data_IF_558502234621
#
_entry.id   IF_558502234621
#
_cell.length_a   1.000
_cell.length_b   1.000
_cell.length_c   1.000
_cell.angle_alpha   90.00
_cell.angle_beta   90.00
_cell.angle_gamma   90.00
#
_symmetry.space_group_name_H-M   'P 1'
#
loop_
_entity.id
_entity.type
_entity.pdbx_description
1 polymer ?
#
# COMPACT_ATOMS: atom_id res chain seq x y z
N UNK A 1 -16.40 -12.43 1.07
CA UNK A 1 -14.94 -13.53 0.15
C UNK A 1 -14.94 -12.92 -1.03
N UNK A 2 -13.50 -12.92 -2.03
CA UNK A 2 -13.05 -12.92 -2.63
C UNK A 2 -12.73 -13.78 -3.25
N UNK A 3 -12.87 -14.35 -4.73
CA UNK A 3 -12.44 -15.81 -5.29
C UNK A 3 -11.75 -15.23 -6.81
N UNK A 4 -10.47 -16.19 -6.74
CA UNK A 4 -9.85 -16.03 -7.53
C UNK A 4 -10.00 -16.95 -9.20
N UNK A 5 -10.69 -16.62 -9.83
CA UNK A 5 -11.30 -17.19 -11.10
C UNK A 5 -10.26 -17.66 -12.50
N UNK A 6 -8.79 -16.78 -12.31
CA UNK A 6 -8.08 -17.14 -12.94
C UNK A 6 -6.74 -16.03 -12.36
N UNK A 7 -5.40 -16.49 -12.82
CA UNK A 7 -4.31 -16.18 -12.54
C UNK A 7 -3.81 -15.41 -14.03
N UNK A 8 -3.81 -14.31 -14.25
CA UNK A 8 -2.31 -14.39 -15.58
C UNK A 8 -0.91 -14.92 -15.30
N UNK A 9 -0.61 -14.60 -16.16
CA UNK A 9 1.33 -15.04 -16.47
C UNK A 9 2.23 -14.20 -15.24
N UNK A 10 2.83 -14.73 -14.34
CA UNK A 10 3.70 -13.87 -13.73
C UNK A 10 4.78 -12.96 -14.55
N UNK A 11 4.67 -11.71 -14.06
CA UNK A 11 5.80 -10.42 -14.40
C UNK A 11 7.43 -11.15 -13.56
N UNK A 12 7.98 -11.52 -14.81
CA UNK A 12 9.24 -11.63 -14.48
C UNK A 12 10.03 -10.32 -14.72
N UNK A 13 11.78 -10.88 -14.21
CA UNK A 13 12.73 -10.03 -14.36
C UNK A 13 12.79 -9.35 -15.74
N UNK A 14 12.91 -10.60 -16.23
CA UNK A 14 12.92 -10.67 -17.85
C UNK A 14 12.22 -9.90 -18.97
N UNK A 15 11.30 -9.32 -18.42
CA UNK A 15 10.19 -9.33 -19.23
C UNK A 15 9.93 -7.45 -18.61
N UNK A 16 10.87 -6.96 -17.75
CA UNK A 16 11.08 -5.68 -17.40
C UNK A 16 11.59 -4.41 -18.21
N UNK A 17 10.95 -4.02 -18.74
CA UNK A 17 11.15 -2.78 -20.19
C UNK A 17 12.36 -2.40 -19.58
N UNK A 18 13.66 -2.46 -20.70
CA UNK A 18 15.11 -1.18 -20.95
C UNK A 18 14.61 -0.45 -20.86
N UNK A 19 15.47 0.48 -20.25
CA UNK A 19 15.73 2.10 -20.47
C UNK A 19 14.12 2.85 -19.93
N UNK A 20 13.36 2.08 -18.93
CA UNK A 20 12.29 2.65 -18.26
C UNK A 20 12.93 3.25 -16.82
N UNK A 21 12.79 4.56 -16.73
CA UNK A 21 13.95 5.18 -15.82
C UNK A 21 11.95 5.72 -14.94
N UNK A 22 12.03 5.43 -13.66
CA UNK A 22 10.87 6.50 -12.93
C UNK A 22 11.25 6.39 -11.10
N UNK A 23 11.08 7.70 -10.72
CA UNK A 23 11.57 8.01 -9.10
C UNK A 23 10.97 6.66 -8.60
N UNK A 24 9.60 6.26 -8.41
CA UNK A 24 8.82 5.15 -7.52
C UNK A 24 8.69 4.41 -8.44
N UNK A 25 8.84 2.74 -8.42
CA UNK A 25 8.02 1.57 -9.10
C UNK A 25 7.18 1.13 -7.95
N UNK A 26 5.96 1.38 -8.17
CA UNK A 26 4.54 0.38 -7.46
C UNK A 26 4.53 -0.22 -8.13
N UNK A 27 4.40 -1.63 -7.10
CA UNK A 27 4.05 -3.05 -7.50
C UNK A 27 2.93 -3.14 -6.74
N UNK A 28 1.55 -3.24 -6.74
CA UNK A 28 0.47 -3.24 -6.51
C UNK A 28 -0.43 -4.92 -7.13
N UNK A 29 0.44 -5.84 -6.86
CA UNK A 29 -0.38 -7.20 -6.95
C UNK A 29 -0.98 -7.99 -6.35
N UNK A 30 -2.37 -8.45 -6.63
CA UNK A 30 -3.47 -8.67 -5.83
C UNK A 30 -3.51 -10.00 -5.36
N UNK A 31 -2.16 -10.58 -5.98
CA UNK A 31 -1.95 -12.40 -5.14
C UNK A 31 -0.53 -12.35 -5.63
N UNK A 32 -0.08 -13.31 -4.58
CA UNK A 32 1.26 -14.11 -4.71
C UNK A 32 1.40 -14.44 -6.07
N UNK A 33 2.65 -14.61 -7.12
CA UNK A 33 2.66 -15.34 -8.32
C UNK A 33 2.19 -13.93 -9.13
N UNK A 34 2.43 -13.02 -9.15
CA UNK A 34 1.93 -12.09 -10.03
C UNK A 34 3.08 -11.37 -10.25
N UNK A 35 4.07 -11.51 -9.29
CA UNK A 35 5.19 -11.10 -9.52
C UNK A 35 6.30 -12.26 -9.23
N UNK A 36 7.59 -12.14 -10.18
CA UNK A 36 8.68 -12.28 -9.70
C UNK A 36 9.30 -12.23 -8.27
N UNK A 37 9.91 -12.71 -7.25
CA UNK A 37 10.22 -11.72 -6.22
C UNK A 37 11.73 -10.98 -6.47
N UNK A 38 12.49 -11.54 -6.86
CA UNK A 38 13.96 -10.45 -7.77
C UNK A 38 13.68 -8.99 -8.03
N UNK A 39 12.41 -9.17 -8.51
CA UNK A 39 11.90 -7.72 -9.43
C UNK A 39 12.21 -6.53 -8.52
N UNK A 40 12.00 -6.89 -7.26
CA UNK A 40 12.04 -6.16 -5.83
C UNK A 40 13.37 -5.30 -5.83
N UNK A 41 14.33 -6.32 -5.97
CA UNK A 41 15.74 -6.21 -6.47
C UNK A 41 16.27 -5.12 -7.43
N UNK A 42 15.47 -5.59 -8.46
CA UNK A 42 16.24 -4.90 -9.90
C UNK A 42 15.63 -3.60 -9.60
N UNK A 43 14.38 -2.96 -9.08
CA UNK A 43 13.97 -1.83 -9.26
C UNK A 43 14.33 -1.20 -8.03
N UNK A 44 15.03 -1.67 -7.49
CA UNK A 44 15.30 -0.92 -6.16
C UNK A 44 16.47 -0.26 -6.97
N UNK A 45 17.52 -1.19 -7.69
CA UNK A 45 18.71 -0.41 -8.16
C UNK A 45 18.34 0.64 -9.20
N UNK A 46 16.93 1.07 -9.57
CA UNK A 46 16.50 1.93 -10.73
C UNK A 46 15.84 3.01 -10.15
N UNK A 47 15.57 3.02 -8.51
CA UNK A 47 14.76 3.97 -8.05
C UNK A 47 14.12 3.14 -6.41
N UNK A 48 12.84 4.06 -6.05
CA UNK A 48 12.22 3.51 -4.51
C UNK A 48 11.54 2.82 -5.10
N UNK A 49 11.15 1.94 -4.54
CA UNK A 49 10.26 0.34 -4.48
C UNK A 49 8.91 0.95 -3.54
N UNK A 50 8.14 0.86 -4.03
CA UNK A 50 6.84 0.42 -3.24
C UNK A 50 6.29 -0.18 -3.32
N UNK A 51 5.39 -0.85 -1.96
CA UNK A 51 5.28 -2.53 -2.50
C UNK A 51 3.66 -2.31 -1.71
N UNK A 52 2.80 -2.85 -2.39
CA UNK A 52 1.81 -3.35 -1.61
C UNK A 52 1.59 -5.14 -0.94
N UNK A 53 1.72 -5.23 0.26
CA UNK A 53 1.86 -6.35 1.08
C UNK A 53 0.69 -7.34 0.30
N UNK A 54 -0.59 -7.20 -0.01
CA UNK A 54 -1.56 -7.91 -0.31
C UNK A 54 -0.55 -8.84 -1.41
N UNK A 55 -0.48 -8.44 -2.48
CA UNK A 55 0.38 -9.18 -3.93
C UNK A 55 1.28 -10.48 -3.23
N UNK A 56 1.60 -10.07 -2.09
CA UNK A 56 3.06 -11.63 -1.78
C UNK A 56 1.65 -12.56 -0.09
N UNK A 57 0.64 -11.76 0.18
CA UNK A 57 0.06 -12.40 1.55
C UNK A 57 -0.83 -13.38 0.79
N UNK A 58 -1.45 -12.89 -0.44
CA UNK A 58 -3.03 -13.63 -0.60
C UNK A 58 -2.56 -14.57 -1.94
N UNK A 59 -3.06 -15.93 -1.47
CA UNK A 59 -3.17 -17.18 -1.87
C UNK A 59 -4.36 -17.42 -2.21
N UNK A 60 -4.86 -18.05 -3.78
CA UNK A 60 -6.24 -18.76 -3.67
C UNK A 60 -6.21 -20.22 -3.25
N UNK A 61 -6.94 -20.63 -2.70
CA UNK A 61 -7.16 -22.03 -2.16
C UNK A 61 -7.24 -22.88 -3.19
N UNK A 62 -6.79 -24.18 -2.99
CA UNK A 62 -6.74 -24.95 -4.43
C UNK A 62 -8.15 -25.39 -4.33
N UNK A 63 -9.05 -25.77 -3.24
CA UNK A 63 -10.12 -26.13 -3.93
C UNK A 63 -11.16 -25.38 -3.79
N UNK A 64 -11.40 -24.33 -3.30
CA UNK A 64 -12.65 -22.87 -3.10
C UNK A 64 -12.25 -22.38 -4.51
N UNK A 65 -10.86 -21.82 -4.49
CA UNK A 65 -10.25 -20.61 -5.23
C UNK A 65 -10.98 -19.27 -4.43
N UNK A 66 -10.99 -19.48 -3.27
CA UNK A 66 -11.02 -18.15 -2.16
C UNK A 66 -9.81 -17.81 -1.86
N UNK A 67 -9.70 -16.50 -2.07
CA UNK A 67 -8.25 -16.02 -1.73
C UNK A 67 -8.38 -15.79 0.29
N UNK A 68 -6.87 -16.63 0.66
CA UNK A 68 -6.89 -16.83 1.80
C UNK A 68 -5.84 -16.42 1.83
N UNK A 69 -4.78 -15.92 3.01
CA UNK A 69 -3.44 -15.16 3.66
C UNK A 69 -3.04 -16.30 3.89
N UNK A 70 -1.76 -16.09 3.05
CA UNK A 70 -0.34 -16.69 3.33
C UNK A 70 1.02 -16.23 3.94
N UNK A 71 1.81 -16.64 4.96
CA UNK A 71 3.07 -15.73 5.40
C UNK A 71 3.96 -15.63 3.99
N UNK A 72 4.48 -14.77 3.93
CA UNK A 72 5.83 -14.53 3.04
C UNK A 72 6.79 -14.49 3.96
N UNK A 73 7.62 -15.74 3.55
CA UNK A 73 9.21 -16.62 4.54
C UNK A 73 10.36 -15.93 4.40
N UNK A 74 9.91 -14.86 2.75
CA UNK A 74 11.20 -13.84 2.08
C UNK A 74 11.41 -12.97 2.82
N UNK A 75 10.36 -11.95 3.76
CA UNK A 75 10.07 -10.93 3.97
C UNK A 75 11.52 -10.48 4.19
N UNK A 76 12.59 -10.46 4.93
CA UNK A 76 13.73 -10.65 5.57
C UNK A 76 14.43 -9.64 4.34
N UNK A 77 14.95 -10.94 3.63
CA UNK A 77 15.48 -10.77 2.27
C UNK A 77 14.85 -9.49 1.61
N UNK A 78 13.93 -8.97 1.38
CA UNK A 78 13.59 -7.95 0.31
C UNK A 78 12.74 -7.08 0.88
N UNK A 79 13.01 -6.61 1.99
CA UNK A 79 12.52 -5.70 3.16
C UNK A 79 13.20 -4.46 2.88
N UNK A 80 14.64 -4.73 2.93
CA UNK A 80 15.77 -4.05 2.93
C UNK A 80 16.12 -3.07 1.35
N UNK A 81 15.26 -3.42 0.62
CA UNK A 81 14.83 -3.14 -0.81
C UNK A 81 13.45 -2.40 -1.16
N UNK A 82 12.90 -2.26 -0.07
CA UNK A 82 11.63 -1.26 0.03
C UNK A 82 11.47 -0.06 0.96
N UNK A 83 11.60 1.32 -0.05
CA UNK A 83 11.33 2.52 0.59
C UNK A 83 10.01 2.46 1.11
N UNK A 84 8.39 2.58 0.70
CA UNK A 84 7.37 2.03 0.98
C UNK A 84 6.82 1.06 0.82
N UNK A 85 6.40 0.37 2.12
CA UNK A 85 5.51 -0.91 2.32
C UNK A 85 4.18 -0.92 2.82
N UNK A 86 2.84 -0.76 2.09
CA UNK A 86 1.56 -0.86 2.59
C UNK A 86 1.03 -2.32 2.73
N UNK A 87 0.41 -1.94 3.97
CA UNK A 87 -0.77 -3.22 4.49
C UNK A 87 -1.94 -2.49 4.75
N UNK A 88 -2.70 -3.18 4.75
CA UNK A 88 -4.56 -3.18 5.75
C UNK A 88 -3.95 -3.80 7.70
N UNK A 89 -4.87 -3.72 8.17
CA UNK A 89 -4.24 -3.75 9.53
C UNK A 89 -4.66 -5.68 9.80
N UNK A 90 -5.20 -6.33 9.32
CA UNK A 90 -5.12 -7.57 8.97
C UNK A 90 -3.98 -8.41 8.55
N UNK A 91 -3.65 -7.70 7.08
CA UNK A 91 -2.42 -7.85 6.42
C UNK A 91 -0.83 -7.83 7.43
N UNK A 92 -0.95 -6.51 8.17
CA UNK A 92 0.28 -6.67 9.27
C UNK A 92 0.23 -7.31 10.49
N UNK A 93 -0.94 -7.54 10.64
CA UNK A 93 -0.97 -8.59 11.57
C UNK A 93 -0.63 -9.94 11.08
N UNK A 94 -1.58 -11.03 10.24
CA UNK A 94 -0.45 -11.74 9.60
C UNK A 94 0.68 -11.92 9.25
N UNK A 95 1.57 -10.72 8.63
CA UNK A 95 2.95 -10.32 8.44
C UNK A 95 3.79 -10.26 9.68
N UNK A 96 3.47 -9.62 11.03
CA UNK A 96 4.08 -9.44 11.97
C UNK A 96 3.98 -9.96 13.21
N UNK A 97 2.38 -10.90 12.98
CA UNK A 97 2.24 -11.91 14.06
C UNK A 97 1.53 -11.25 15.55
N UNK A 98 1.21 -9.72 15.33
CA UNK A 98 0.71 -8.61 16.21
C UNK A 98 -0.61 -7.46 15.43
N UNK A 99 -1.80 -7.69 16.35
CA UNK A 99 -2.39 -6.93 16.13
C UNK A 99 -1.94 -5.50 16.38
N UNK A 100 -1.62 -4.99 17.14
CA UNK A 100 -0.97 -3.26 17.72
C UNK A 100 -0.61 -2.94 16.31
N UNK A 101 -1.26 -2.33 15.52
CA UNK A 101 -0.46 -1.95 14.35
C UNK A 101 0.48 -0.84 14.30
N UNK A 102 0.98 0.01 15.62
CA UNK A 102 2.01 0.60 15.95
C UNK A 102 3.70 -0.51 15.80
N UNK A 103 3.09 -1.80 16.96
CA UNK A 103 4.06 -2.68 16.84
C UNK A 103 4.31 -3.37 15.54
N UNK A 104 3.70 -3.39 14.66
CA UNK A 104 3.62 -4.26 13.22
C UNK A 104 4.27 -3.43 12.62
N UNK A 105 4.05 -1.78 12.81
CA UNK A 105 4.84 -0.95 11.93
C UNK A 105 6.33 -0.54 11.75
N UNK A 106 6.22 -0.89 13.45
CA UNK A 106 7.98 -0.82 13.98
C UNK A 106 8.50 -1.92 13.44
N UNK A 107 8.25 -3.20 13.75
CA UNK A 107 8.75 -4.58 13.38
C UNK A 107 9.04 -4.60 11.61
N UNK A 108 7.93 -3.91 10.65
CA UNK A 108 8.26 -3.78 9.30
C UNK A 108 9.62 -2.87 9.06
N UNK A 109 9.19 -1.53 9.68
CA UNK A 109 10.47 -0.91 9.93
C UNK A 109 12.25 -1.55 10.11
N UNK A 110 11.69 -2.53 11.50
CA UNK A 110 13.23 -2.99 11.56
C UNK A 110 13.66 -3.87 10.90
N UNK A 111 12.65 -4.78 10.05
CA UNK A 111 13.44 -5.91 8.94
C UNK A 111 13.54 -4.91 7.81
N UNK A 112 13.92 -3.65 7.58
CA UNK A 112 14.47 -2.64 6.69
C UNK A 112 13.45 -2.38 5.76
N UNK A 113 12.31 -2.13 5.72
CA UNK A 113 11.74 -0.72 5.26
C UNK A 113 11.74 0.26 5.57
N UNK A 114 11.50 1.76 4.81
CA UNK A 114 12.26 2.92 5.01
C UNK A 114 10.85 3.51 5.76
N UNK A 115 9.96 3.55 5.25
CA UNK A 115 8.37 4.02 5.67
C UNK A 115 7.22 2.54 5.53
N UNK A 116 6.58 2.23 6.65
CA UNK A 116 5.70 1.73 6.96
C UNK A 116 4.41 2.15 7.03
N UNK A 117 3.20 1.65 6.10
CA UNK A 117 1.96 2.67 5.78
C UNK A 117 1.07 1.30 5.92
N UNK A 118 -0.03 1.85 7.29
CA UNK A 118 -0.94 0.80 7.49
C UNK A 118 -1.97 1.17 7.45
N UNK A 119 -2.95 0.73 6.72
CA UNK A 119 -4.57 1.60 6.38
C UNK A 119 -5.54 0.59 7.60
N UNK A 120 -6.25 1.89 7.61
CA UNK A 120 -7.66 1.19 8.73
C UNK A 120 -9.05 2.06 8.29
N UNK A 121 -9.60 0.99 8.67
CA UNK A 121 -10.74 1.81 9.04
C UNK A 121 -11.36 3.20 9.25
N UNK A 122 -10.92 3.69 10.02
CA UNK A 122 -10.61 5.00 10.86
C UNK A 122 -9.58 6.00 10.40
N UNK A 123 -8.75 5.76 10.24
CA UNK A 123 -7.32 5.95 10.23
C UNK A 123 -6.02 5.27 9.21
N UNK A 124 -4.84 6.11 8.58
CA UNK A 124 -3.94 5.73 8.21
C UNK A 124 -3.08 5.85 9.04
N UNK A 125 -1.90 5.04 9.03
CA UNK A 125 -1.01 5.00 10.26
C UNK A 125 0.54 4.70 9.03
N UNK A 126 1.57 5.72 9.60
CA UNK A 126 3.01 5.64 9.21
C UNK A 126 3.85 5.54 10.08
N UNK A 127 4.91 5.14 9.83
CA UNK A 127 5.74 4.85 11.13
C UNK A 127 7.32 5.14 9.84
N UNK A 128 8.14 5.64 9.72
CA UNK A 128 9.49 6.12 9.21
C UNK A 128 11.03 5.66 9.78
N UNK A 129 10.76 4.78 11.32
CA UNK A 129 11.90 4.23 12.04
C UNK A 129 12.38 5.08 13.20
N UNK A 130 11.12 6.30 13.32
CA UNK A 130 12.03 7.72 14.41
C UNK A 130 10.61 8.12 14.75
N UNK A 131 9.39 8.38 14.00
CA UNK A 131 7.98 8.45 14.88
C UNK A 131 7.12 7.98 13.87
N UNK A 132 5.59 7.95 14.90
CA UNK A 132 4.80 7.99 14.38
C UNK A 132 3.71 8.61 13.70
N UNK A 133 3.00 9.13 12.39
CA UNK A 133 2.36 9.42 12.00
C UNK A 133 0.93 9.13 11.73
N UNK A 134 -0.15 9.70 12.25
CA UNK A 134 -1.92 9.07 11.92
C UNK A 134 -2.34 10.56 11.35
N UNK A 135 -3.20 10.20 10.22
CA UNK A 135 -4.12 10.55 10.39
C UNK A 135 -5.68 10.04 9.92
N UNK A 136 -6.63 10.67 10.34
CA UNK A 136 -8.27 10.48 10.48
C UNK A 136 -8.57 10.37 8.76
N UNK A 137 -9.65 9.06 8.61
CA UNK A 137 -10.39 9.23 7.68
C UNK A 137 -11.98 9.55 8.02
N UNK A 138 -12.32 10.31 7.01
CA UNK A 138 -13.68 10.68 7.35
C UNK A 138 -14.42 10.71 5.96
N UNK A 139 -14.23 9.74 5.79
CA UNK A 139 -15.65 9.47 4.66
C UNK A 139 -17.53 9.87 5.18
N UNK A 140 -17.48 10.42 4.30
CA UNK A 140 -18.73 11.04 4.03
C UNK A 140 -19.85 9.52 3.28
N UNK A 141 -19.35 8.53 2.76
CA UNK A 141 -20.43 7.59 2.41
C UNK A 141 -19.15 6.35 2.07
N UNK A 142 -19.54 5.05 1.71
CA UNK A 142 -19.18 3.67 1.49
C UNK A 142 -19.10 3.06 0.48
N UNK A 143 -19.78 3.69 -0.43
CA UNK A 143 -20.09 3.19 -1.63
C UNK A 143 -18.83 2.96 -2.93
N UNK A 144 -17.77 4.03 -2.94
CA UNK A 144 -16.71 3.87 -2.86
C UNK A 144 -15.56 3.48 -2.47
N UNK A 145 -15.74 2.16 -1.36
CA UNK A 145 -14.87 1.77 -0.48
C UNK A 145 -13.65 1.03 -1.74
N UNK A 146 -14.30 0.02 -2.67
CA UNK A 146 -13.15 -0.70 -3.33
C UNK A 146 -12.03 0.16 -4.10
N UNK A 147 -10.78 -0.10 -4.02
CA UNK A 147 -9.46 0.55 -4.28
C UNK A 147 -9.21 1.73 -3.44
N UNK A 148 -9.70 1.71 -2.21
CA UNK A 148 -9.08 2.43 -0.95
C UNK A 148 -7.76 2.37 -0.69
N UNK A 149 -6.78 1.17 -0.97
CA UNK A 149 -5.56 1.09 -0.68
C UNK A 149 -4.68 1.42 -0.96
N UNK A 150 -5.53 0.95 -2.57
CA UNK A 150 -4.41 1.47 -3.58
C UNK A 150 -4.46 3.37 -4.22
N UNK A 151 -5.75 3.69 -3.71
CA UNK A 151 -5.69 5.46 -3.62
C UNK A 151 -4.82 6.15 -2.88
N UNK A 152 -5.10 5.39 -1.23
CA UNK A 152 -4.15 6.12 -0.06
C UNK A 152 -2.82 5.77 -0.15
N UNK A 153 -2.27 4.73 -0.92
CA UNK A 153 -0.82 4.14 -1.26
C UNK A 153 -0.48 5.24 -2.20
N UNK A 154 -1.27 5.05 -3.45
CA UNK A 154 -0.39 5.87 -4.64
C UNK A 154 -0.95 7.71 -4.14
N UNK A 155 -1.46 8.21 -3.73
CA UNK A 155 -1.75 9.48 -3.08
C UNK A 155 -0.42 9.52 -2.14
N UNK A 156 -0.26 8.61 -0.88
CA UNK A 156 0.94 8.74 -0.05
C UNK A 156 2.13 9.48 -1.13
N UNK A 157 2.37 7.64 -1.73
CA UNK A 157 4.05 7.71 -2.28
C UNK A 157 4.24 8.85 -3.59
N UNK A 158 3.16 9.60 -3.65
CA UNK A 158 3.48 10.82 -4.92
C UNK A 158 3.40 11.82 -4.45
N UNK A 159 2.93 12.12 -3.31
CA UNK A 159 3.03 13.13 -2.14
C UNK A 159 4.60 13.61 -1.86
N UNK A 160 5.08 12.54 -1.42
CA UNK A 160 6.16 12.01 -0.71
C UNK A 160 7.44 12.34 -1.93
N UNK A 161 6.89 12.73 -2.93
CA UNK A 161 7.96 13.33 -4.08
C UNK A 161 8.50 14.80 -3.64
N UNK A 162 7.10 15.72 -2.92
CA UNK A 162 7.45 17.18 -2.52
C UNK A 162 7.34 17.50 -1.59
N UNK A 163 6.44 16.55 -0.24
CA UNK A 163 6.36 16.87 0.36
C UNK A 163 6.81 16.02 1.89
N UNK A 164 7.02 16.62 3.21
CA UNK A 164 7.23 15.64 4.32
C UNK A 164 5.83 14.65 4.48
N UNK A 165 6.07 13.70 5.74
CA UNK A 165 5.23 12.77 5.62
C UNK A 165 3.79 13.18 6.33
N UNK A 166 3.84 14.25 7.40
CA UNK A 166 2.79 14.82 7.80
C UNK A 166 2.13 15.24 6.58
N UNK A 167 2.45 16.14 5.92
CA UNK A 167 1.46 16.47 4.59
C UNK A 167 1.32 15.96 3.42
N UNK A 168 2.30 15.08 3.31
CA UNK A 168 2.23 13.62 2.75
C UNK A 168 0.46 12.75 2.91
N UNK A 169 0.55 12.16 4.02
CA UNK A 169 -0.29 11.58 5.12
C UNK A 169 -1.46 12.22 5.21
N UNK A 170 -1.50 13.83 5.51
CA UNK A 170 -2.83 14.45 5.50
C UNK A 170 -3.67 14.22 4.06
N UNK A 171 -2.84 14.86 3.08
CA UNK A 171 -2.95 15.00 1.50
C UNK A 171 -3.74 13.42 1.34
N UNK A 172 -3.22 12.25 1.41
CA UNK A 172 -3.41 10.70 1.39
C UNK A 172 -4.79 10.63 1.77
N UNK A 173 -5.26 10.61 3.21
CA UNK A 173 -6.32 10.55 3.60
C UNK A 173 -7.41 11.21 3.42
N UNK A 174 -7.38 12.68 3.31
CA UNK A 174 -8.01 13.85 2.68
C UNK A 174 -8.91 12.78 1.52
N UNK A 175 -7.95 12.93 0.46
CA UNK A 175 -8.07 12.53 -1.06
C UNK A 175 -9.09 10.95 -0.77
N UNK A 176 -8.47 10.33 -0.09
CA UNK A 176 -9.08 8.79 0.00
C UNK A 176 -10.48 9.07 0.48
N UNK A 177 -10.55 9.80 1.25
CA UNK A 177 -11.98 9.95 2.13
C UNK A 177 -12.97 10.73 1.51
N UNK A 178 -12.57 11.37 0.33
CA UNK A 178 -13.55 12.10 -0.94
C UNK A 178 -13.42 11.03 -1.83
N UNK A 179 -12.76 10.16 -2.22
CA UNK A 179 -12.76 9.46 -3.10
C UNK A 179 -14.17 8.15 -2.58
N UNK A 180 -13.87 7.83 -0.99
CA UNK A 180 -15.04 6.88 -0.71
C UNK A 180 -16.63 6.98 -1.26
N UNK A 181 -16.97 8.18 -1.53
CA UNK A 181 -18.58 8.15 -1.66
C UNK A 181 -18.88 7.83 -2.77
N UNK A 182 -17.73 7.49 -4.04
CA UNK A 182 -18.48 7.41 -5.25
C UNK A 182 -17.62 5.95 -5.49
N UNK A 183 -18.24 5.14 -6.43
CA UNK A 183 -17.81 3.77 -7.02
C UNK A 183 -16.44 4.09 -8.22
N UNK A 184 -15.78 3.29 -8.39
CA UNK A 184 -14.71 3.82 -8.79
C UNK A 184 -13.35 4.56 -9.10
N UNK A 185 -12.77 4.61 -9.58
CA UNK A 185 -11.27 5.88 -9.24
C UNK A 185 -11.64 6.79 -8.94
N UNK A 186 -10.93 7.57 -8.62
CA UNK A 186 -11.06 9.09 -7.98
C UNK A 186 -11.19 9.70 -9.63
N UNK A 187 -11.68 10.63 -9.71
CA UNK A 187 -12.04 11.74 -10.92
C UNK A 187 -11.96 13.10 -10.52
N UNK A 188 -11.51 13.54 -8.83
CA UNK A 188 -11.38 15.24 -9.11
C UNK A 188 -10.03 15.31 -9.14
N UNK A 189 -9.69 16.56 -8.84
CA UNK A 189 -8.23 17.03 -8.79
C UNK A 189 -8.04 17.48 -7.26
N UNK A 190 -7.26 18.16 -7.30
CA UNK A 190 -6.36 18.90 -5.92
C UNK A 190 -6.97 20.21 -5.51
N UNK A 191 -7.90 20.47 -6.23
CA UNK A 191 -8.70 22.00 -5.56
C UNK A 191 -9.90 21.44 -4.74
N UNK A 192 -10.61 19.89 -5.37
CA UNK A 192 -11.75 19.30 -5.01
C UNK A 192 -11.05 18.78 -3.52
N UNK A 193 -9.65 17.81 -3.61
CA UNK A 193 -9.39 17.47 -2.08
C UNK A 193 -9.30 18.79 -0.96
N UNK A 194 -8.64 19.68 -1.42
CA UNK A 194 -8.52 21.04 -0.67
C UNK A 194 -9.56 21.77 -0.09
N UNK A 195 -10.56 21.49 -1.00
CA UNK A 195 -12.32 22.21 -0.32
C UNK A 195 -12.50 21.02 0.59
N UNK A 196 -12.97 19.53 0.21
CA UNK A 196 -13.44 18.83 1.42
C UNK A 196 -12.21 19.07 2.21
N UNK A 197 -10.97 19.16 2.40
CA UNK A 197 -10.04 19.09 3.59
C UNK A 197 -10.59 20.26 4.29
N UNK A 198 -10.92 21.42 3.99
CA UNK A 198 -11.43 22.93 4.65
C UNK A 198 -12.80 22.69 4.94
N UNK A 199 -13.35 21.54 4.67
CA UNK A 199 -14.73 21.71 5.43
C UNK A 199 -15.08 20.58 6.31
N UNK A 200 -13.62 19.31 6.32
CA UNK A 200 -13.73 18.77 7.28
C UNK A 200 -12.89 18.05 7.99
N UNK A 201 -11.61 18.43 7.68
CA UNK A 201 -10.17 18.18 8.90
C UNK A 201 -9.72 19.32 9.30
N UNK A 202 -10.69 20.19 10.29
CA UNK A 202 -10.55 21.21 11.21
C UNK A 202 -9.86 20.31 12.76
#
# INVERSE_FOLDING_TARGET
ITTALAQGSTITVAELPEGISAKIYQLAGLMKGDYEDDIIKVLAQRGKVALDMQGYLRVPDSSTKEMVYHVWDRKQEYFPHITYLKTDAAEAEILTGTSDRREAARLMVEWGVKESLITHNTEVLVYDGKEYYTCPLKPLGLAGRTGRGDTTFSAYITERERADIPQALAYASQLVSLKMQTPGPFKGDRADVASFADKYYH
#
